data_IF_983954502027
#
_entry.id   IF_983954502027
#
_cell.length_a   1.000
_cell.length_b   1.000
_cell.length_c   1.000
_cell.angle_alpha   90.00
_cell.angle_beta   90.00
_cell.angle_gamma   90.00
#
_symmetry.space_group_name_H-M   'P 1'
#
loop_
_entity.id
_entity.type
_entity.pdbx_description
1 polymer ?
#
# COMPACT_ATOMS: atom_id res chain seq x y z
N UNK A 1 8.00 -19.25 -25.51
CA UNK A 1 7.39 -18.43 -25.05
C UNK A 1 7.09 -18.40 -23.63
N UNK A 2 7.68 -17.45 -22.73
CA UNK A 2 7.40 -17.49 -20.60
C UNK A 2 6.10 -17.09 -20.43
N UNK A 3 5.03 -17.54 -20.40
CA UNK A 3 3.95 -17.30 -20.09
C UNK A 3 3.99 -16.56 -18.65
N UNK A 4 3.90 -15.88 -18.30
CA UNK A 4 3.92 -15.43 -16.51
C UNK A 4 2.11 -14.89 -16.57
N UNK A 5 1.70 -14.98 -15.17
CA UNK A 5 0.43 -14.52 -14.99
C UNK A 5 0.05 -13.49 -15.28
N UNK A 6 0.76 -12.25 -15.51
CA UNK A 6 0.82 -11.03 -15.92
C UNK A 6 0.11 -11.06 -17.63
N UNK A 7 1.34 -11.91 -18.21
CA UNK A 7 0.74 -12.47 -19.73
C UNK A 7 -0.57 -12.93 -20.25
N UNK A 8 -0.74 -13.92 -18.74
CA UNK A 8 -2.22 -14.19 -19.27
C UNK A 8 -3.08 -13.67 -19.07
N UNK A 9 -3.19 -12.55 -17.80
CA UNK A 9 -4.15 -11.32 -18.19
C UNK A 9 -4.48 -10.68 -19.44
N UNK A 10 -3.17 -10.02 -20.11
CA UNK A 10 -2.89 -9.99 -21.37
C UNK A 10 -3.79 -10.75 -22.14
N UNK A 11 -3.30 -11.59 -22.41
CA UNK A 11 -3.27 -12.62 -23.34
C UNK A 11 -5.34 -12.60 -23.47
N UNK A 12 -5.56 -12.49 -22.32
CA UNK A 12 -7.27 -12.72 -21.87
C UNK A 12 -7.64 -11.16 -22.75
N UNK A 13 -7.26 -10.42 -22.13
CA UNK A 13 -7.86 -9.36 -22.66
C UNK A 13 -7.32 -8.62 -23.79
N UNK A 14 -6.67 -8.96 -24.55
CA UNK A 14 -6.21 -8.96 -26.25
C UNK A 14 -7.09 -9.85 -26.66
N UNK A 15 -7.40 -10.69 -26.64
CA UNK A 15 -8.20 -11.43 -27.21
C UNK A 15 -9.77 -12.23 -27.27
N UNK A 16 -10.21 -11.09 -26.02
CA UNK A 16 -11.85 -11.07 -25.79
C UNK A 16 -12.41 -10.02 -26.85
N UNK A 17 -11.35 -8.96 -26.77
CA UNK A 17 -12.50 -8.01 -27.58
C UNK A 17 -10.79 -7.02 -29.32
N UNK A 18 -11.44 -7.03 -30.41
CA UNK A 18 -11.21 -6.73 -31.53
C UNK A 18 -10.19 -5.53 -31.43
N UNK A 19 -10.28 -4.27 -30.47
CA UNK A 19 -10.02 -3.07 -30.24
C UNK A 19 -9.53 -3.35 -28.57
N UNK A 20 -8.58 -5.25 -28.48
CA UNK A 20 -8.20 -5.14 -27.15
C UNK A 20 -6.86 -4.34 -26.22
N UNK A 21 -6.39 -3.41 -27.28
CA UNK A 21 -5.32 -2.65 -26.63
C UNK A 21 -5.79 -1.72 -25.93
N UNK A 22 -6.46 -0.89 -26.40
CA UNK A 22 -6.84 0.33 -25.73
C UNK A 22 -8.05 0.08 -24.40
N UNK A 23 -8.52 -1.10 -24.48
CA UNK A 23 -9.64 -1.39 -23.46
C UNK A 23 -8.94 -1.71 -21.99
N UNK A 24 -7.20 -2.51 -22.42
CA UNK A 24 -6.65 -2.20 -20.93
C UNK A 24 -6.60 -1.14 -20.54
N UNK A 25 -6.28 0.19 -20.76
CA UNK A 25 -6.14 1.47 -20.22
C UNK A 25 -7.52 2.13 -19.91
N UNK A 26 -8.57 1.62 -20.66
CA UNK A 26 -9.78 2.35 -20.47
C UNK A 26 -10.87 1.98 -19.13
N UNK A 27 -10.46 0.72 -18.61
CA UNK A 27 -10.64 0.26 -17.69
C UNK A 27 -11.96 -0.81 -17.74
N UNK A 28 -12.44 -0.29 -18.93
CA UNK A 28 -13.88 -1.31 -19.44
C UNK A 28 -13.59 -2.79 -19.61
N UNK A 29 -12.59 -3.31 -19.13
CA UNK A 29 -12.45 -4.99 -19.11
C UNK A 29 -13.35 -5.75 -17.89
N UNK A 30 -15.09 -4.76 -18.11
CA UNK A 30 -15.87 -5.45 -17.23
C UNK A 30 -15.97 -7.34 -17.36
N UNK A 31 -16.14 -7.90 -16.26
CA UNK A 31 -15.93 -9.48 -16.84
C UNK A 31 -15.78 -10.69 -18.10
N UNK A 32 -14.66 -11.10 -17.78
CA UNK A 32 -14.01 -12.36 -19.08
C UNK A 32 -15.45 -12.96 -18.90
N UNK A 33 -16.01 -13.31 -20.21
CA UNK A 33 -16.62 -14.61 -20.36
C UNK A 33 -16.11 -15.56 -20.38
N UNK A 34 -16.95 -17.05 -20.07
CA UNK A 34 -16.18 -18.34 -19.50
C UNK A 34 -15.83 -18.97 -21.17
N UNK A 35 -16.33 -18.72 -21.92
CA UNK A 35 -16.02 -19.38 -23.37
C UNK A 35 -15.05 -18.90 -23.64
N UNK A 36 -14.47 -17.83 -23.90
CA UNK A 36 -13.32 -17.01 -24.11
C UNK A 36 -11.95 -17.65 -22.91
N UNK A 37 -12.16 -17.76 -21.86
CA UNK A 37 -11.24 -18.56 -21.01
C UNK A 37 -11.16 -20.11 -21.16
N UNK A 38 -12.22 -21.29 -22.03
CA UNK A 38 -12.11 -22.35 -21.66
C UNK A 38 -10.66 -22.33 -23.23
N UNK A 39 -11.17 -20.96 -23.99
CA UNK A 39 -10.95 -21.51 -25.87
C UNK A 39 -9.27 -20.81 -25.64
N UNK A 40 -8.89 -19.85 -24.44
CA UNK A 40 -7.37 -19.60 -23.68
C UNK A 40 -6.98 -20.93 -23.49
N UNK A 41 -7.51 -21.44 -22.38
CA UNK A 41 -7.15 -22.85 -21.71
C UNK A 41 -6.51 -23.85 -22.49
N UNK A 42 -7.13 -23.92 -23.53
CA UNK A 42 -7.05 -25.35 -24.40
C UNK A 42 -6.03 -25.11 -25.18
N UNK A 43 -5.69 -23.79 -25.47
CA UNK A 43 -4.14 -22.97 -26.32
C UNK A 43 -3.11 -23.00 -25.73
N UNK A 44 -3.40 -22.36 -24.83
CA UNK A 44 -2.48 -22.62 -23.14
C UNK A 44 -1.94 -24.41 -23.02
N UNK A 45 -2.93 -25.10 -23.28
CA UNK A 45 -2.46 -26.37 -23.04
C UNK A 45 -1.74 -27.12 -24.14
N UNK A 46 -2.38 -27.13 -25.44
CA UNK A 46 -1.67 -27.11 -26.63
C UNK A 46 -0.17 -26.65 -26.57
N UNK A 47 0.05 -25.04 -26.40
CA UNK A 47 1.27 -24.73 -26.67
C UNK A 47 2.43 -25.15 -25.39
N UNK A 48 1.98 -25.89 -24.69
CA UNK A 48 2.55 -26.60 -23.65
C UNK A 48 3.44 -28.14 -23.79
N UNK A 49 2.24 -28.48 -24.40
CA UNK A 49 2.60 -30.11 -25.14
C UNK A 49 3.75 -30.25 -26.24
N UNK A 50 3.10 -29.19 -27.09
CA UNK A 50 4.01 -28.71 -28.24
C UNK A 50 5.86 -28.20 -27.74
N UNK A 51 5.10 -28.05 -26.64
CA UNK A 51 7.16 -27.67 -26.40
C UNK A 51 7.41 -25.73 -26.35
N UNK A 52 6.04 -25.02 -27.06
CA UNK A 52 6.38 -23.98 -27.70
C UNK A 52 6.20 -22.64 -26.46
N UNK A 53 5.17 -23.45 -25.48
CA UNK A 53 5.56 -22.08 -24.28
C UNK A 53 5.47 -23.09 -22.93
N UNK A 54 5.92 -22.51 -21.73
CA UNK A 54 6.25 -22.84 -20.39
C UNK A 54 5.60 -22.28 -19.80
N UNK A 55 4.34 -22.13 -18.83
CA UNK A 55 3.96 -21.63 -17.42
C UNK A 55 4.43 -21.54 -16.22
N UNK A 56 4.96 -20.23 -15.95
CA UNK A 56 5.40 -20.61 -14.70
C UNK A 56 4.27 -19.64 -13.79
N UNK A 57 4.43 -20.08 -12.63
CA UNK A 57 3.66 -19.97 -10.98
C UNK A 57 4.20 -18.72 -10.54
N UNK A 58 3.50 -17.93 -10.54
CA UNK A 58 3.66 -16.25 -10.18
C UNK A 58 3.61 -16.21 -8.66
N UNK A 59 3.75 -15.26 -8.08
CA UNK A 59 3.39 -14.83 -6.30
C UNK A 59 1.86 -13.61 -6.65
N UNK A 60 1.25 -14.29 -5.98
CA UNK A 60 -0.19 -13.77 -5.43
C UNK A 60 0.05 -13.02 -4.41
N UNK A 61 0.26 -11.71 -4.03
CA UNK A 61 0.60 -10.86 -3.11
C UNK A 61 -1.11 -10.23 -2.60
N UNK A 62 -1.72 -10.67 -1.21
CA UNK A 62 -3.10 -10.33 -0.76
C UNK A 62 -2.64 -9.24 0.07
N UNK A 63 -2.82 -8.10 -0.04
CA UNK A 63 -2.37 -7.03 1.39
C UNK A 63 -4.06 -7.06 2.13
N UNK A 64 -4.15 -6.40 3.30
CA UNK A 64 -4.89 -6.29 4.15
C UNK A 64 -6.10 -7.60 4.07
N UNK A 65 -5.91 -8.66 4.00
CA UNK A 65 -7.13 -10.12 3.42
C UNK A 65 -7.95 -9.88 4.30
N UNK A 66 -7.81 -9.47 5.87
CA UNK A 66 -9.21 -9.27 6.70
C UNK A 66 -10.53 -9.00 5.58
N UNK A 67 -10.31 -7.71 5.07
CA UNK A 67 -11.39 -6.96 3.89
C UNK A 67 -12.16 -8.08 3.18
N UNK A 68 -11.41 -9.39 3.15
CA UNK A 68 -12.09 -10.23 2.10
C UNK A 68 -13.17 -10.60 3.12
N UNK A 69 -14.13 -11.22 1.99
CA UNK A 69 -15.43 -11.77 2.97
C UNK A 69 -15.09 -13.26 3.04
N UNK A 70 -15.65 -14.70 3.79
CA UNK A 70 -16.15 -15.91 3.65
C UNK A 70 -16.38 -16.33 1.97
N UNK A 71 -16.53 -16.27 1.39
CA UNK A 71 -16.92 -16.68 -0.12
C UNK A 71 -15.64 -16.22 -0.60
N UNK A 72 -14.47 -14.88 -0.72
CA UNK A 72 -13.54 -15.00 -1.17
C UNK A 72 -11.98 -15.94 -0.50
N UNK A 73 -12.54 -16.46 0.44
CA UNK A 73 -11.56 -17.48 1.23
C UNK A 73 -11.97 -18.92 0.33
N UNK A 74 -13.48 -19.10 0.54
CA UNK A 74 -13.97 -20.16 -0.32
C UNK A 74 -13.39 -20.17 -1.71
N UNK A 75 -13.51 -19.77 -2.48
CA UNK A 75 -13.10 -18.60 -3.90
C UNK A 75 -11.70 -19.70 -3.71
N UNK A 76 -10.68 -18.91 -2.85
CA UNK A 76 -9.01 -19.09 -3.05
C UNK A 76 -8.85 -20.38 -2.49
N UNK A 77 -9.62 -20.75 -1.89
CA UNK A 77 -8.80 -22.66 -1.59
C UNK A 77 -8.86 -23.35 -2.42
N UNK A 78 -10.35 -23.22 -3.02
CA UNK A 78 -10.20 -24.27 -4.19
C UNK A 78 -9.40 -23.97 -5.44
N UNK A 79 -9.29 -22.38 -5.75
CA UNK A 79 -8.07 -21.71 -6.59
C UNK A 79 -6.87 -22.63 -6.29
N UNK A 80 -6.45 -22.56 -5.22
CA UNK A 80 -5.47 -23.21 -4.49
C UNK A 80 -4.73 -24.94 -4.99
N UNK A 81 -6.39 -25.64 -4.82
CA UNK A 81 -6.21 -27.18 -5.01
C UNK A 81 -5.94 -27.31 -6.61
N UNK A 82 -5.38 -26.04 -7.57
CA UNK A 82 -5.41 -26.51 -8.95
C UNK A 82 -3.22 -26.46 -8.55
N UNK A 83 -2.91 -27.43 -9.48
CA UNK A 83 -1.55 -27.51 -9.75
C UNK A 83 -0.94 -26.57 -10.36
N UNK A 84 -1.35 -25.71 -11.19
CA UNK A 84 -1.39 -24.65 -11.71
C UNK A 84 -1.08 -23.24 -10.77
N UNK A 85 -2.13 -23.23 -9.53
CA UNK A 85 -1.93 -22.03 -8.82
C UNK A 85 -0.43 -21.17 -8.59
N UNK A 86 -0.64 -20.28 -8.56
CA UNK A 86 0.12 -19.14 -7.67
C UNK A 86 0.38 -19.25 -6.37
N UNK A 87 1.93 -19.19 -6.06
CA UNK A 87 1.86 -19.03 -4.60
C UNK A 87 1.51 -17.85 -3.92
N UNK A 88 0.47 -18.17 -2.74
CA UNK A 88 -0.16 -16.97 -1.89
C UNK A 88 0.24 -16.51 -0.52
N UNK A 89 0.78 -15.54 -0.89
CA UNK A 89 0.92 -14.94 0.57
C UNK A 89 0.05 -13.57 0.69
N UNK A 90 -0.63 -13.91 1.81
CA UNK A 90 -1.46 -13.04 2.56
C UNK A 90 -1.15 -12.36 3.66
N UNK A 91 -1.47 -10.60 3.84
CA UNK A 91 -0.59 -10.20 4.86
C UNK A 91 -1.73 -9.33 5.75
N UNK A 92 -2.07 -9.65 6.71
CA UNK A 92 -2.82 -9.41 7.83
C UNK A 92 -2.14 -8.19 9.01
N UNK A 93 -3.21 -7.40 9.05
CA UNK A 93 -2.69 -6.26 9.81
C UNK A 93 -3.40 -6.75 11.44
N UNK A 94 -2.96 -7.37 11.90
CA UNK A 94 -3.08 -7.33 13.29
C UNK A 94 -4.61 -8.66 13.49
N UNK A 95 -5.24 -8.80 14.17
CA UNK A 95 -6.58 -9.96 14.90
C UNK A 95 -7.70 -9.09 14.41
N UNK A 96 -8.67 -9.47 13.56
CA UNK A 96 -9.62 -8.91 13.34
C UNK A 96 -10.57 -9.67 13.20
N UNK A 97 -11.83 -9.78 13.34
CA UNK A 97 -12.94 -10.29 12.53
C UNK A 97 -13.12 -10.54 11.52
N UNK A 98 -12.88 -11.93 10.32
CA UNK A 98 -13.44 -11.92 9.55
C UNK A 98 -14.93 -11.68 9.20
N UNK A 99 -14.28 -10.73 8.08
CA UNK A 99 -16.08 -10.50 7.61
C UNK A 99 -17.17 -11.22 7.33
N UNK A 100 -18.82 -11.45 7.81
CA UNK A 100 -19.52 -12.55 7.44
C UNK A 100 -19.35 -13.49 8.68
N UNK A 101 -18.74 -13.71 9.58
CA UNK A 101 -18.25 -13.91 11.00
C UNK A 101 -18.02 -14.22 11.98
N UNK A 102 -18.00 -14.40 12.89
CA UNK A 102 -18.07 -14.16 14.72
C UNK A 102 -16.66 -14.83 14.79
N UNK A 103 -15.66 -15.46 14.07
CA UNK A 103 -14.70 -15.91 14.31
C UNK A 103 -13.26 -14.59 14.37
N UNK A 104 -12.43 -14.76 14.77
CA UNK A 104 -11.29 -14.50 15.29
C UNK A 104 -9.56 -15.03 14.88
N UNK A 105 -9.06 -15.31 13.05
CA UNK A 105 -8.28 -15.67 13.54
C UNK A 105 -7.28 -15.71 13.94
N UNK A 106 -5.78 -16.39 13.97
CA UNK A 106 -5.27 -16.32 15.30
C UNK A 106 -4.07 -15.31 14.79
N UNK A 107 -3.77 -14.48 15.73
CA UNK A 107 -2.52 -13.59 15.43
C UNK A 107 -1.15 -13.50 14.54
N UNK A 108 -1.14 -13.03 13.18
CA UNK A 108 -0.20 -13.19 12.81
C UNK A 108 1.55 -12.15 13.52
N UNK A 109 2.53 -12.58 13.32
CA UNK A 109 3.70 -12.15 13.96
C UNK A 109 3.81 -10.65 13.60
N UNK A 110 3.27 -9.78 13.63
CA UNK A 110 4.12 -8.29 13.10
C UNK A 110 5.59 -7.94 13.99
N UNK A 111 6.29 -8.34 13.05
CA UNK A 111 7.80 -8.01 13.56
C UNK A 111 8.28 -6.50 14.09
N UNK A 112 7.99 -6.03 15.43
CA UNK A 112 8.68 -4.96 15.77
C UNK A 112 9.60 -4.76 14.74
N UNK A 113 10.20 -3.51 14.30
CA UNK A 113 11.62 -3.44 13.80
C UNK A 113 12.45 -2.44 15.11
N UNK A 114 13.72 -2.99 14.92
CA UNK A 114 14.01 -2.39 16.20
C UNK A 114 14.55 -0.89 15.75
N UNK A 115 15.16 0.20 16.51
CA UNK A 115 14.98 1.40 16.21
C UNK A 115 16.32 1.38 15.50
N UNK A 116 17.40 0.42 15.49
CA UNK A 116 18.17 0.12 14.47
C UNK A 116 18.19 0.08 12.96
N UNK A 117 16.93 -0.81 13.19
CA UNK A 117 16.53 -1.12 12.00
C UNK A 117 16.03 0.00 11.27
N UNK A 118 15.18 1.03 11.47
CA UNK A 118 14.87 1.55 10.86
C UNK A 118 15.55 2.96 10.65
N UNK A 119 16.81 2.56 11.42
CA UNK A 119 17.50 3.52 10.64
C UNK A 119 18.52 3.59 9.68
N UNK A 120 19.08 2.05 9.63
CA UNK A 120 19.15 1.60 8.69
C UNK A 120 18.20 1.32 6.82
N UNK A 121 16.99 1.22 7.34
CA UNK A 121 15.94 1.19 6.25
C UNK A 121 15.94 2.69 5.95
N UNK A 122 15.85 3.63 6.78
CA UNK A 122 15.86 5.33 6.36
C UNK A 122 17.65 5.59 5.55
N UNK A 123 18.35 5.41 5.68
CA UNK A 123 19.75 4.96 4.86
C UNK A 123 19.43 4.40 3.65
N UNK A 124 18.94 3.51 3.48
CA UNK A 124 19.05 3.13 2.35
C UNK A 124 17.98 4.07 1.35
N UNK A 125 16.65 4.24 1.91
CA UNK A 125 15.84 5.40 1.37
C UNK A 125 16.48 6.83 0.74
N UNK A 126 17.35 7.60 1.78
CA UNK A 126 18.35 8.31 1.46
C UNK A 126 18.91 8.10 0.21
N UNK A 127 19.56 6.97 0.13
CA UNK A 127 20.18 6.51 -1.12
C UNK A 127 20.06 6.24 -2.29
N UNK A 128 18.73 5.61 -2.54
CA UNK A 128 17.70 5.34 -3.19
C UNK A 128 17.23 6.92 -4.37
N UNK A 129 16.61 7.49 -2.81
CA UNK A 129 16.66 9.14 -3.15
C UNK A 129 17.40 10.18 -4.01
N UNK A 130 18.47 9.74 -3.76
CA UNK A 130 20.10 10.60 -4.44
C UNK A 130 19.72 11.53 -3.53
N UNK A 131 19.84 11.51 -2.28
CA UNK A 131 19.14 12.41 -0.99
C UNK A 131 20.42 12.56 0.05
N UNK A 132 21.76 13.55 0.14
CA UNK A 132 22.40 13.49 0.93
C UNK A 132 21.89 14.37 2.18
N UNK A 133 21.35 13.23 3.51
CA UNK A 133 21.20 14.37 4.58
C UNK A 133 21.97 14.22 6.18
N UNK A 134 22.09 15.07 6.34
CA UNK A 134 22.87 15.36 7.55
C UNK A 134 22.62 14.02 8.81
N UNK A 135 23.82 13.54 10.04
CA UNK A 135 23.44 12.78 10.80
C UNK A 135 22.32 13.16 11.88
N UNK A 136 22.78 14.37 11.97
CA UNK A 136 21.46 14.91 13.09
C UNK A 136 20.04 14.73 12.67
N UNK A 137 19.40 15.25 11.40
CA UNK A 137 18.33 15.22 10.87
C UNK A 137 17.65 13.40 11.19
N UNK A 138 18.87 12.57 10.44
CA UNK A 138 18.74 10.75 10.24
C UNK A 138 17.99 10.62 11.71
N UNK A 139 18.77 11.10 12.52
CA UNK A 139 18.06 10.66 14.35
C UNK A 139 17.08 11.25 14.63
N UNK A 140 16.97 12.17 14.41
CA UNK A 140 15.56 13.01 14.58
C UNK A 140 13.88 12.25 13.28
N UNK A 141 14.60 11.45 12.77
CA UNK A 141 13.53 10.99 11.73
C UNK A 141 13.64 9.69 12.17
N UNK A 142 14.45 8.79 12.67
CA UNK A 142 14.73 7.67 13.61
C UNK A 142 13.42 7.38 14.13
N UNK A 143 13.76 9.06 15.37
CA UNK A 143 12.73 8.70 16.39
C UNK A 143 11.24 8.91 15.91
N UNK A 144 11.38 9.78 15.27
CA UNK A 144 9.69 9.92 14.18
C UNK A 144 9.25 8.93 14.07
N UNK A 145 9.85 7.80 13.14
CA UNK A 145 10.04 7.09 12.58
C UNK A 145 9.15 5.72 14.16
N UNK A 146 9.83 5.62 15.01
CA UNK A 146 9.96 4.67 16.20
C UNK A 146 8.33 5.36 16.81
N UNK A 147 7.63 6.32 16.95
CA UNK A 147 6.94 7.05 17.54
C UNK A 147 5.74 7.41 16.62
N UNK A 148 6.06 7.25 15.72
CA UNK A 148 4.51 7.30 14.47
C UNK A 148 4.59 6.26 13.43
N UNK A 149 5.32 6.10 12.66
CA UNK A 149 5.17 4.87 11.50
C UNK A 149 6.67 5.35 10.56
N UNK A 150 7.24 3.89 9.99
CA UNK A 150 7.72 3.76 9.03
C UNK A 150 7.62 5.02 7.59
N UNK A 151 6.55 4.97 7.58
CA UNK A 151 6.06 5.18 5.99
C UNK A 151 6.00 6.62 5.92
N UNK A 152 5.41 7.35 7.88
CA UNK A 152 5.40 8.87 7.59
C UNK A 152 6.77 9.38 7.80
N UNK A 153 7.89 8.26 8.22
CA UNK A 153 9.31 9.25 7.73
C UNK A 153 9.90 8.98 6.80
N UNK A 154 9.66 8.36 5.78
CA UNK A 154 10.10 8.07 4.34
C UNK A 154 9.42 8.93 3.71
N UNK A 155 7.77 9.15 3.97
CA UNK A 155 7.38 10.25 3.35
C UNK A 155 7.87 11.39 3.56
N UNK A 156 8.32 11.91 4.90
CA UNK A 156 9.01 13.37 5.91
C UNK A 156 10.51 13.73 4.67
N UNK A 157 11.19 12.03 4.01
CA UNK A 157 12.42 12.05 3.56
C UNK A 157 12.05 13.16 2.02
N UNK A 158 11.27 12.39 1.55
CA UNK A 158 11.03 13.19 -0.14
C UNK A 158 10.22 14.27 -0.05
N UNK A 159 9.63 14.69 0.79
CA UNK A 159 9.40 16.09 1.48
C UNK A 159 10.13 17.05 1.60
N UNK A 160 11.15 16.74 2.72
CA UNK A 160 11.98 17.82 2.72
C UNK A 160 12.75 18.02 1.97
N UNK A 161 13.23 16.79 0.93
CA UNK A 161 13.90 16.98 -0.21
C UNK A 161 13.57 18.04 -0.83
N UNK A 162 12.06 17.55 -1.52
CA UNK A 162 11.40 18.71 -2.31
C UNK A 162 11.13 20.36 -1.35
N UNK A 163 11.20 20.37 -0.45
CA UNK A 163 11.13 21.51 0.74
C UNK A 163 12.17 22.82 0.50
N UNK A 164 13.41 21.88 0.46
CA UNK A 164 15.17 22.15 0.04
C UNK A 164 15.16 22.47 -1.07
N UNK A 165 14.58 22.06 -2.01
CA UNK A 165 14.84 22.44 -3.68
C UNK A 165 14.22 23.75 -3.82
N UNK A 166 12.84 23.72 -2.99
CA UNK A 166 12.08 25.09 -3.73
C UNK A 166 12.74 26.40 -2.70
N UNK A 167 13.13 26.14 -1.73
CA UNK A 167 13.95 27.22 -0.72
C UNK A 167 15.10 27.44 -1.59
N UNK A 168 15.74 26.59 -2.45
CA UNK A 168 16.92 26.65 -3.37
C UNK A 168 16.50 27.32 -4.75
N UNK A 169 15.52 27.09 -5.15
CA UNK A 169 15.09 27.77 -6.05
C UNK A 169 14.45 29.14 -6.00
N UNK A 170 13.88 28.88 -5.01
CA UNK A 170 13.42 31.21 -4.68
C UNK A 170 14.66 31.57 -4.54
N UNK A 171 15.98 31.53 -3.54
CA UNK A 171 16.70 31.93 -3.20
C UNK A 171 18.26 32.21 -4.12
N UNK A 172 17.80 31.54 -5.72
CA UNK A 172 18.61 31.28 -6.63
C UNK A 172 17.91 32.48 -7.67
N UNK A 173 16.93 32.78 -7.59
CA UNK A 173 16.25 33.87 -8.25
C UNK A 173 15.76 33.58 -10.06
N UNK A 174 16.01 31.87 -10.10
CA UNK A 174 15.77 31.54 -11.12
C UNK A 174 14.53 30.27 -11.52
N UNK A 175 13.85 30.26 -12.41
CA UNK A 175 12.86 29.27 -12.67
C UNK A 175 13.02 28.16 -13.02
N UNK A 176 14.41 27.44 -12.68
CA UNK A 176 14.56 26.20 -13.23
C UNK A 176 14.85 25.50 -12.15
N UNK A 177 14.52 24.43 -12.59
CA UNK A 177 14.92 23.56 -11.15
C UNK A 177 16.55 22.98 -10.95
N UNK A 178 16.83 23.69 -9.97
CA UNK A 178 18.23 23.43 -10.06
C UNK A 178 19.09 22.06 -9.93
N UNK A 179 19.12 21.56 -11.08
CA UNK A 179 20.15 20.06 -11.38
C UNK A 179 21.07 20.21 -10.36
N UNK A 180 21.43 19.20 -8.73
CA UNK A 180 22.78 18.44 -8.40
C UNK A 180 23.78 19.64 -8.39
N UNK A 181 23.40 19.62 -7.13
CA UNK A 181 24.79 19.88 -6.10
C UNK A 181 24.54 20.81 -5.07
N UNK A 182 24.56 19.70 -4.21
CA UNK A 182 25.24 20.60 -3.22
C UNK A 182 24.54 21.27 -1.93
N UNK A 183 23.45 20.70 -1.11
CA UNK A 183 23.84 20.88 0.15
C UNK A 183 23.05 19.97 1.12
N UNK A 184 23.37 19.04 1.89
CA UNK A 184 23.27 18.28 2.58
C UNK A 184 21.75 18.68 3.60
N UNK A 185 20.62 18.23 3.75
CA UNK A 185 19.31 18.30 4.18
C UNK A 185 19.82 18.45 5.62
N UNK A 186 19.43 19.73 6.15
CA UNK A 186 19.65 19.99 7.71
C UNK A 186 18.47 20.19 8.41
N UNK A 187 18.79 20.22 9.76
CA UNK A 187 17.51 19.63 11.06
C UNK A 187 16.36 20.39 10.88
N UNK A 188 16.49 21.61 9.87
CA UNK A 188 15.33 23.36 9.79
C UNK A 188 14.12 22.61 8.80
N UNK A 189 14.64 21.58 7.98
CA UNK A 189 13.80 21.44 6.55
C UNK A 189 13.12 20.32 7.30
N UNK A 190 13.70 19.03 8.15
CA UNK A 190 12.82 18.36 8.46
C UNK A 190 11.66 18.52 9.79
N UNK A 191 12.26 19.72 10.35
CA UNK A 191 11.35 20.22 11.62
C UNK A 191 10.11 21.18 10.77
N UNK A 192 10.28 21.62 9.62
CA UNK A 192 9.69 22.65 9.06
C UNK A 192 8.62 21.69 8.07
N UNK A 193 8.55 20.51 7.31
CA UNK A 193 7.96 19.63 6.76
C UNK A 193 7.15 18.30 7.91
N UNK A 194 7.13 18.71 8.79
CA UNK A 194 6.52 18.02 10.15
C UNK A 194 5.61 19.03 10.78
N UNK A 195 6.26 20.08 10.71
CA UNK A 195 4.86 21.03 10.79
C UNK A 195 3.91 21.14 9.62
N UNK A 196 4.30 21.10 8.61
CA UNK A 196 3.60 20.87 7.21
C UNK A 196 2.33 19.73 7.32
N UNK A 197 3.11 18.85 7.56
CA UNK A 197 2.10 17.42 6.98
C UNK A 197 2.56 16.91 8.40
N UNK A 198 0.95 16.13 8.92
CA UNK A 198 0.69 15.96 10.04
C UNK A 198 0.94 14.20 10.32
N UNK A 199 1.29 13.64 11.13
CA UNK A 199 0.84 12.13 11.25
C UNK A 199 -0.45 11.49 12.04
N UNK A 200 -1.05 10.56 11.57
CA UNK A 200 -2.56 9.94 11.87
C UNK A 200 -2.54 10.41 13.54
N UNK A 201 -1.63 9.93 14.53
CA UNK A 201 -2.15 10.13 15.65
C UNK A 201 -2.60 11.70 15.90
N UNK A 202 -1.71 12.77 15.38
CA UNK A 202 -2.43 14.31 15.46
C UNK A 202 -2.80 14.42 14.85
N UNK A 203 -3.03 14.21 13.77
CA UNK A 203 -4.17 14.06 12.88
C UNK A 203 -5.72 13.82 13.55
N UNK A 204 -5.83 12.65 14.33
CA UNK A 204 -6.79 12.25 14.91
C UNK A 204 -7.08 12.88 16.33
N UNK A 205 -6.15 13.04 16.58
CA UNK A 205 -6.45 14.43 18.36
C UNK A 205 -6.61 15.52 18.02
N UNK A 206 -6.32 16.17 17.11
CA UNK A 206 -7.18 17.18 15.93
C UNK A 206 -8.44 17.25 15.43
N UNK A 207 -8.76 16.50 15.40
CA UNK A 207 -10.32 16.00 14.90
C UNK A 207 -10.92 15.76 16.08
N UNK A 208 -10.97 15.51 17.11
CA UNK A 208 -11.41 15.46 18.68
C UNK A 208 -11.48 16.39 18.71
N UNK A 209 -10.46 17.19 19.19
CA UNK A 209 -10.58 18.76 19.61
C UNK A 209 -11.54 19.65 19.02
N UNK A 210 -11.51 19.49 17.67
CA UNK A 210 -12.70 20.17 16.70
C UNK A 210 -14.21 19.84 16.04
N UNK A 211 -13.96 18.60 17.38
CA UNK A 211 -15.17 17.72 16.96
C UNK A 211 -16.29 18.73 16.64
N UNK A 212 -16.79 19.48 17.06
CA UNK A 212 -18.20 20.40 17.41
C UNK A 212 -17.87 20.95 15.79
N UNK A 213 -17.01 21.30 15.39
CA UNK A 213 -16.88 22.46 13.95
C UNK A 213 -17.54 20.91 12.68
N UNK A 214 -17.07 19.90 13.10
CA UNK A 214 -17.36 18.79 12.09
C UNK A 214 -18.86 17.76 11.85
N UNK A 215 -19.40 18.27 10.86
CA UNK A 215 -20.57 17.35 10.67
C UNK A 215 -20.85 15.72 11.43
N UNK A 216 -21.74 15.27 11.73
CA UNK A 216 -22.28 14.64 12.13
C UNK A 216 -21.22 14.14 14.13
N UNK A 217 -21.26 15.45 14.49
CA UNK A 217 -21.17 15.33 15.97
C UNK A 217 -22.37 15.82 16.86
N UNK A 218 -23.64 14.93 16.42
CA UNK A 218 -24.78 14.78 17.16
C UNK A 218 -24.26 13.58 18.36
N UNK A 219 -23.84 14.15 19.60
CA UNK A 219 -23.37 13.70 20.78
C UNK A 219 -24.04 12.61 21.06
N UNK A 220 -22.98 11.18 21.92
CA UNK A 220 -23.17 10.23 22.21
C UNK A 220 -24.22 10.87 23.34
N UNK A 221 -24.87 11.54 23.28
CA UNK A 221 -26.66 12.00 23.97
C UNK A 221 -27.78 10.80 23.72
N UNK A 222 -27.29 9.47 24.88
CA UNK A 222 -28.26 8.43 24.50
C UNK A 222 -27.97 7.30 25.13
N UNK A 223 -26.57 7.45 26.22
CA UNK A 223 -26.45 6.35 27.27
C UNK A 223 -26.54 6.64 28.61
N UNK A 224 -27.74 7.58 29.19
CA UNK A 224 -27.97 8.06 29.91
C UNK A 224 -29.04 6.81 30.92
N UNK A 225 -28.76 6.16 31.51
CA UNK A 225 -30.00 5.62 32.72
C UNK A 225 -30.72 4.51 32.27
N UNK A 226 -30.23 3.48 31.65
CA UNK A 226 -31.50 2.31 32.21
C UNK A 226 -31.50 1.56 33.64
N UNK A 227 -30.55 2.33 34.55
CA UNK A 227 -30.87 1.80 36.10
C UNK A 227 -31.77 2.06 37.08
N UNK A 228 -32.63 2.97 36.20
CA UNK A 228 -33.38 3.53 37.41
C UNK A 228 -35.13 3.10 36.75
N UNK A 229 -35.21 2.21 36.63
CA UNK A 229 -37.21 1.60 36.45
C UNK A 229 -37.17 -0.19 36.36
N UNK A 230 -36.27 -0.77 38.18
CA UNK A 230 -36.84 -1.56 38.57
C UNK A 230 -36.85 -1.15 40.26
N UNK A 231 -38.61 -0.75 40.45
CA UNK A 231 -39.03 -1.06 41.79
C UNK A 231 -40.25 -1.32 41.18
#
# INVERSE_FOLDING_TARGET
MVLDLSENLIIFVMKCRTQGFLALFTGDTGEIRAEVTEQIDTKVAEWREEGKARIIPGVLLIDEVHMLDIECFSFLNRALENDMAPILVATNLGITTTRGTNYNPPPHPMGLKSEEDIRKILDIRCLEEDVDISDDPKVLLTKIGVETSLRYAISLITSAALAFLVKKCRLAGTPQPCKRKGKVLEMEDVSRVYELFWDVKRSTQYLMEYQSQYMFNEAATGEEDESNMIV
#
